data_IF_144230595956
#
_entry.id   IF_144230595956
#
_cell.length_a   1.000
_cell.length_b   1.000
_cell.length_c   1.000
_cell.angle_alpha   90.00
_cell.angle_beta   90.00
_cell.angle_gamma   90.00
#
_symmetry.space_group_name_H-M   'P 1'
#
loop_
_entity.id
_entity.type
_entity.pdbx_description
1 polymer ?
#
# COMPACT_ATOMS: atom_id res chain seq x y z
N UNK A 1 26.74 -4.82 -10.39
CA UNK A 1 26.75 -3.55 -11.23
C UNK A 1 25.78 -2.68 -11.81
N UNK A 2 25.58 -1.87 -11.45
CA UNK A 2 24.73 -0.74 -11.74
C UNK A 2 25.17 0.05 -12.97
N UNK A 3 24.52 -0.46 -14.04
CA UNK A 3 25.04 0.38 -15.12
C UNK A 3 24.71 1.77 -14.85
N UNK A 4 25.52 2.65 -15.43
CA UNK A 4 25.14 3.91 -15.72
C UNK A 4 24.00 4.87 -16.21
N UNK A 5 24.11 5.66 -16.03
CA UNK A 5 23.03 6.62 -16.76
C UNK A 5 23.38 5.99 -18.30
N UNK A 6 24.41 6.87 -18.89
CA UNK A 6 24.74 6.38 -19.81
C UNK A 6 25.07 5.03 -20.40
N UNK A 7 24.95 3.79 -19.94
CA UNK A 7 24.63 2.99 -20.35
C UNK A 7 23.39 2.14 -20.63
N UNK A 8 22.23 3.11 -19.29
CA UNK A 8 21.01 3.11 -19.36
C UNK A 8 19.88 3.61 -20.63
N UNK A 9 21.15 4.53 -21.80
CA UNK A 9 20.36 5.28 -22.95
C UNK A 9 20.88 4.87 -24.07
N UNK A 10 21.94 3.27 -24.13
CA UNK A 10 21.89 2.18 -24.84
C UNK A 10 20.80 1.16 -24.70
N UNK A 11 20.11 1.04 -24.02
CA UNK A 11 19.44 -0.36 -23.76
C UNK A 11 18.27 -0.16 -24.92
N UNK A 12 17.69 -1.56 -25.79
CA UNK A 12 17.21 -1.66 -26.83
C UNK A 12 15.57 -2.28 -27.02
N UNK A 13 14.81 -2.40 -27.08
CA UNK A 13 13.99 -3.56 -27.24
C UNK A 13 14.57 -4.48 -27.32
N UNK A 14 14.25 -5.88 -26.15
CA UNK A 14 15.09 -7.20 -26.20
C UNK A 14 16.18 -7.31 -25.01
N UNK A 15 16.56 -5.97 -24.75
CA UNK A 15 17.70 -6.36 -23.53
C UNK A 15 17.07 -6.05 -21.99
N UNK A 16 15.85 -6.39 -22.08
CA UNK A 16 15.29 -6.82 -20.65
C UNK A 16 16.13 -7.64 -19.63
N UNK A 17 16.91 -8.31 -19.87
CA UNK A 17 17.63 -8.83 -18.77
C UNK A 17 18.32 -8.12 -18.60
N UNK A 18 19.12 -7.05 -18.89
CA UNK A 18 20.42 -6.11 -18.54
C UNK A 18 19.34 -5.36 -17.87
N UNK A 19 17.85 -5.18 -17.54
CA UNK A 19 17.10 -4.28 -16.56
C UNK A 19 16.70 -4.98 -14.76
N UNK A 20 17.20 -3.96 -13.89
CA UNK A 20 16.43 -4.88 -12.86
C UNK A 20 15.66 -3.64 -12.46
N UNK A 21 14.56 -3.29 -13.36
CA UNK A 21 13.16 -2.60 -13.00
C UNK A 21 12.10 -3.31 -14.23
N UNK A 22 11.22 -4.01 -13.07
CA UNK A 22 10.36 -4.71 -13.35
C UNK A 22 9.31 -4.55 -14.73
N UNK A 23 8.91 -2.64 -14.71
CA UNK A 23 8.30 -2.10 -15.13
C UNK A 23 9.13 -1.74 -16.49
N UNK A 24 10.22 -1.11 -16.69
CA UNK A 24 10.83 -1.16 -18.03
C UNK A 24 11.34 -2.30 -18.54
N UNK A 25 11.52 -3.40 -17.87
CA UNK A 25 11.65 -4.59 -18.72
C UNK A 25 10.29 -5.30 -19.13
N UNK A 26 9.10 -4.76 -18.47
CA UNK A 26 7.72 -5.47 -18.92
C UNK A 26 7.78 -4.71 -20.46
N UNK A 27 8.08 -3.21 -20.30
CA UNK A 27 7.12 -2.44 -21.40
C UNK A 27 8.07 -1.83 -22.31
N UNK A 28 9.03 -1.02 -21.82
CA UNK A 28 10.20 -0.35 -22.87
C UNK A 28 11.13 -1.60 -23.73
N UNK A 29 11.76 -2.47 -22.93
CA UNK A 29 12.46 -3.84 -23.33
C UNK A 29 12.26 -5.38 -23.65
N UNK A 30 10.83 -5.07 -23.63
CA UNK A 30 10.30 -6.01 -24.02
C UNK A 30 10.72 -6.62 -25.32
N UNK A 31 11.06 -7.79 -25.62
CA UNK A 31 11.10 -8.69 -26.99
C UNK A 31 10.30 -7.85 -27.84
N UNK A 32 9.59 -6.83 -28.33
CA UNK A 32 8.65 -6.75 -29.62
C UNK A 32 9.29 -7.32 -30.70
N UNK A 33 8.35 -7.94 -31.43
CA UNK A 33 8.82 -7.90 -33.17
C UNK A 33 7.99 -6.66 -33.62
N UNK A 34 8.22 -6.93 -34.99
CA UNK A 34 7.61 -5.81 -36.19
C UNK A 34 6.35 -6.13 -36.02
N UNK A 35 5.34 -5.22 -35.10
CA UNK A 35 3.57 -5.35 -35.03
C UNK A 35 3.84 -5.41 -33.32
N UNK A 36 4.57 -5.07 -32.92
CA UNK A 36 4.54 -5.00 -31.58
C UNK A 36 3.79 -5.43 -30.29
N UNK A 37 4.07 -7.10 -30.86
CA UNK A 37 3.77 -7.95 -29.69
C UNK A 37 4.75 -8.83 -29.80
N UNK A 38 5.51 -9.27 -28.11
CA UNK A 38 6.20 -10.33 -27.78
C UNK A 38 5.68 -11.94 -28.42
N UNK A 39 7.06 -12.09 -29.46
CA UNK A 39 6.86 -13.63 -30.14
C UNK A 39 6.73 -14.56 -29.04
N UNK A 40 5.39 -15.90 -29.19
CA UNK A 40 5.11 -16.67 -28.55
C UNK A 40 6.15 -17.84 -27.91
N UNK A 41 7.35 -18.00 -28.61
CA UNK A 41 8.08 -18.48 -28.13
C UNK A 41 8.90 -17.69 -27.25
N UNK A 42 9.06 -15.79 -27.55
CA UNK A 42 9.64 -15.44 -26.32
C UNK A 42 8.78 -15.04 -25.07
N UNK A 43 7.59 -15.42 -25.28
CA UNK A 43 7.20 -14.82 -23.98
C UNK A 43 7.17 -15.62 -22.77
N UNK A 44 7.46 -16.98 -22.31
CA UNK A 44 7.98 -17.83 -21.72
C UNK A 44 9.20 -17.37 -20.73
N UNK A 45 9.84 -17.66 -21.88
CA UNK A 45 11.60 -17.06 -21.31
C UNK A 45 11.58 -15.48 -20.68
N UNK A 46 11.11 -14.63 -21.42
CA UNK A 46 10.88 -13.29 -20.67
C UNK A 46 10.03 -12.92 -19.59
N UNK A 47 8.70 -13.65 -19.34
CA UNK A 47 7.91 -13.59 -18.40
C UNK A 47 9.02 -13.99 -17.25
N UNK A 48 9.29 -15.27 -17.50
CA UNK A 48 10.25 -15.86 -16.09
C UNK A 48 11.85 -15.22 -16.14
N UNK A 49 12.44 -14.06 -16.74
CA UNK A 49 13.34 -13.76 -16.46
C UNK A 49 13.02 -12.12 -15.51
N UNK A 50 11.53 -11.75 -16.14
CA UNK A 50 10.89 -10.51 -15.33
C UNK A 50 10.38 -11.02 -13.55
N UNK A 51 10.43 -12.52 -13.57
CA UNK A 51 9.73 -12.71 -12.45
C UNK A 51 10.74 -13.37 -11.36
N UNK A 52 12.09 -13.37 -12.02
CA UNK A 52 13.41 -13.54 -11.57
C UNK A 52 14.01 -11.85 -10.96
N UNK A 53 13.46 -11.14 -11.46
CA UNK A 53 13.92 -9.34 -11.23
C UNK A 53 13.82 -9.09 -9.32
N UNK A 54 14.99 -8.99 -8.95
CA UNK A 54 14.70 -8.74 -7.03
C UNK A 54 14.62 -7.27 -7.24
N UNK A 55 14.13 -7.04 -5.63
CA UNK A 55 13.60 -5.70 -5.55
C UNK A 55 15.20 -5.02 -5.16
N UNK A 56 15.37 -4.03 -5.34
CA UNK A 56 16.28 -3.06 -5.11
C UNK A 56 16.83 -2.92 -3.54
N UNK A 57 17.72 -2.96 -2.46
CA UNK A 57 17.82 -2.98 -1.32
C UNK A 57 17.75 -1.38 -0.81
N UNK A 58 17.91 -0.63 -1.75
CA UNK A 58 17.65 0.87 -1.21
C UNK A 58 16.02 1.32 -1.20
N UNK A 59 14.98 0.70 -1.94
CA UNK A 59 13.56 0.38 -1.78
C UNK A 59 13.10 0.39 -0.45
N UNK A 60 13.44 -0.45 0.22
CA UNK A 60 12.77 -0.70 1.69
C UNK A 60 13.04 0.74 2.96
N UNK A 61 14.52 1.06 2.54
CA UNK A 61 14.29 2.69 3.41
C UNK A 61 13.12 4.23 2.92
N UNK A 62 13.20 3.97 1.59
CA UNK A 62 12.37 4.43 1.27
C UNK A 62 10.53 4.32 1.86
N UNK A 63 10.49 3.20 1.51
CA UNK A 63 8.95 2.39 2.19
C UNK A 63 9.08 2.90 3.79
N UNK A 64 9.83 2.88 4.41
CA UNK A 64 10.19 2.82 5.86
C UNK A 64 10.63 4.51 6.18
N UNK A 65 10.89 5.25 5.13
CA UNK A 65 10.81 6.57 5.50
C UNK A 65 9.32 7.12 5.20
N UNK A 66 8.72 6.47 3.58
CA UNK A 66 7.34 6.78 4.00
C UNK A 66 6.40 6.90 4.39
N UNK A 67 6.41 5.51 5.33
CA UNK A 67 5.68 5.06 6.69
C UNK A 67 5.87 5.81 8.27
N UNK A 68 6.94 6.39 7.75
CA UNK A 68 6.98 6.86 9.44
C UNK A 68 6.72 8.51 9.17
N UNK A 69 6.13 9.25 7.71
CA UNK A 69 5.94 9.91 7.44
C UNK A 69 4.70 10.44 7.94
N UNK A 70 4.10 9.49 8.20
CA UNK A 70 2.54 9.29 8.78
C UNK A 70 2.70 9.13 10.72
N UNK A 71 3.63 9.00 11.12
CA UNK A 71 3.95 8.91 12.37
C UNK A 71 2.96 9.61 13.16
N UNK A 72 3.11 11.04 13.05
CA UNK A 72 2.52 12.52 13.48
C UNK A 72 0.89 13.25 13.02
N UNK A 73 0.44 12.09 12.06
CA UNK A 73 -0.82 12.57 11.36
C UNK A 73 -1.76 11.78 11.86
N UNK A 74 -3.03 12.28 11.82
CA UNK A 74 -4.36 11.09 12.08
C UNK A 74 -4.50 10.22 10.98
N UNK A 75 -3.88 9.37 10.18
CA UNK A 75 -3.19 8.23 9.32
C UNK A 75 -3.86 7.53 10.18
N UNK A 76 -4.77 6.26 9.37
CA UNK A 76 -4.57 5.00 9.68
C UNK A 76 -3.95 3.96 8.79
N UNK A 77 -2.89 3.52 9.48
CA UNK A 77 -2.36 2.19 8.59
C UNK A 77 -2.58 0.61 8.71
N UNK A 78 -2.44 0.18 7.68
CA UNK A 78 -2.89 -1.45 7.55
C UNK A 78 -1.77 -1.91 6.85
N UNK A 79 -2.37 -4.00 7.29
CA UNK A 79 -1.05 -4.13 6.35
C UNK A 79 -2.16 -5.40 5.79
N UNK A 80 -1.66 -4.97 4.36
CA UNK A 80 -2.81 -5.81 3.24
C UNK A 80 -1.56 -7.04 3.07
N UNK A 81 -2.56 -8.25 3.38
CA UNK A 81 -1.81 -9.16 3.01
C UNK A 81 -2.65 -10.57 1.91
N UNK A 82 -1.95 -10.72 0.56
CA UNK A 82 -2.89 -11.22 -0.11
C UNK A 82 -3.02 -12.40 0.25
N UNK A 83 -4.18 -13.40 -0.11
CA UNK A 83 -4.31 -14.56 0.09
C UNK A 83 -4.04 -15.22 -0.96
N UNK A 84 -4.35 -14.54 -2.19
CA UNK A 84 -3.63 -15.44 -3.75
C UNK A 84 -3.27 -14.75 -4.22
N UNK A 85 -2.92 -14.77 -5.50
CA UNK A 85 -1.99 -14.00 -6.69
C UNK A 85 -2.87 -12.63 -7.24
N UNK A 86 -2.37 -11.41 -7.07
CA UNK A 86 -2.81 -10.27 -7.20
C UNK A 86 -2.15 -10.01 -8.87
N UNK A 87 -3.46 -9.64 -9.95
CA UNK A 87 -3.13 -9.42 -11.09
C UNK A 87 -3.69 -7.49 -10.74
N UNK A 88 -2.79 -6.63 -11.52
CA UNK A 88 -2.82 -5.45 -11.44
C UNK A 88 -2.39 -4.26 -12.31
N UNK A 89 -3.36 -3.74 -13.02
CA UNK A 89 -3.23 -2.60 -13.97
C UNK A 89 -3.68 -3.50 -15.52
N UNK A 90 -4.27 -5.04 -14.90
CA UNK A 90 -4.79 -5.83 -17.00
C UNK A 90 -4.85 -5.20 -17.85
N UNK A 91 -5.67 -3.76 -17.55
CA UNK A 91 -6.31 -2.91 -19.08
C UNK A 91 -5.32 -2.38 -19.27
N UNK A 92 -4.21 -2.04 -18.74
CA UNK A 92 -3.26 -1.18 -19.63
C UNK A 92 -2.11 -1.64 -20.94
N UNK A 93 -2.26 -0.80 -21.90
CA UNK A 93 -1.44 -1.46 -23.15
C UNK A 93 -0.21 -2.02 -22.75
N UNK A 94 0.30 -2.90 -23.40
CA UNK A 94 1.19 -3.92 -23.04
C UNK A 94 1.85 -4.77 -24.41
N UNK A 95 2.85 -4.88 -24.29
CA UNK A 95 3.31 -5.80 -25.57
C UNK A 95 2.85 -7.19 -25.57
N UNK A 96 1.78 -7.86 -24.61
CA UNK A 96 1.11 -8.79 -23.89
C UNK A 96 0.52 -8.38 -24.04
N UNK A 97 -0.88 -9.23 -24.30
CA UNK A 97 -2.42 -9.05 -24.04
C UNK A 97 -2.94 -8.65 -22.61
N UNK A 98 -1.61 -8.74 -21.74
CA UNK A 98 -2.39 -8.29 -20.53
C UNK A 98 -1.61 -7.31 -19.94
N UNK A 99 -1.26 -5.67 -19.09
CA UNK A 99 -0.89 -4.91 -18.35
C UNK A 99 -0.34 -5.21 -17.23
N UNK A 100 0.35 -4.38 -17.07
CA UNK A 100 0.86 -4.80 -15.40
C UNK A 100 0.78 -3.17 -14.93
N UNK A 101 0.70 -3.11 -13.34
CA UNK A 101 0.83 -1.49 -12.77
C UNK A 101 2.13 -2.10 -11.65
N UNK A 102 3.24 -1.08 -11.66
CA UNK A 102 4.43 -1.24 -11.16
C UNK A 102 4.87 0.29 -10.37
N UNK A 103 5.03 0.54 -9.32
CA UNK A 103 5.72 1.42 -9.19
C UNK A 103 6.33 2.27 -9.74
N UNK A 104 6.57 3.05 -10.16
CA UNK A 104 7.41 3.80 -11.61
C UNK A 104 8.49 4.14 -11.12
N UNK A 105 9.11 4.38 -9.89
CA UNK A 105 10.67 4.87 -10.08
C UNK A 105 11.22 3.43 -9.79
N UNK A 106 10.54 2.35 -8.74
CA UNK A 106 11.06 1.25 -8.30
C UNK A 106 10.95 -0.38 -9.22
N UNK A 107 9.55 -0.37 -9.94
CA UNK A 107 9.66 -1.46 -10.23
C UNK A 107 8.87 -2.62 -9.77
N UNK A 108 8.61 -1.95 -8.44
CA UNK A 108 7.68 -3.12 -7.28
C UNK A 108 6.38 -3.31 -7.68
N UNK A 109 5.54 -4.10 -7.18
CA UNK A 109 3.99 -4.04 -7.10
C UNK A 109 3.68 -2.74 -6.55
N UNK A 110 2.59 -2.47 -6.56
CA UNK A 110 1.97 -1.43 -6.02
C UNK A 110 0.36 -1.45 -6.27
N UNK A 111 -0.47 -1.01 -5.16
CA UNK A 111 -1.89 -1.54 -4.96
C UNK A 111 -2.32 -0.14 -5.36
N UNK A 112 -2.73 0.49 -6.44
CA UNK A 112 -3.18 2.18 -6.72
C UNK A 112 -4.54 2.28 -5.67
N UNK A 113 -4.05 3.24 -4.98
CA UNK A 113 -5.08 4.10 -3.87
C UNK A 113 -6.49 4.23 -4.72
N UNK A 114 -6.73 4.37 -6.07
CA UNK A 114 -7.63 4.78 -6.72
C UNK A 114 -8.54 3.45 -6.55
N UNK A 115 -7.77 1.85 -6.94
CA UNK A 115 -8.39 0.96 -7.31
C UNK A 115 -8.55 0.66 -5.90
N UNK A 116 -7.92 0.58 -4.50
CA UNK A 116 -9.12 0.28 -3.26
C UNK A 116 -9.74 0.85 -2.81
N UNK A 117 -9.60 2.82 -3.06
CA UNK A 117 -10.82 3.15 -3.51
C UNK A 117 -12.21 3.02 -4.13
N UNK A 118 -12.32 2.57 -5.63
CA UNK A 118 -13.03 1.89 -6.34
C UNK A 118 -13.39 0.45 -6.11
N UNK A 119 -13.01 -0.71 -5.70
CA UNK A 119 -13.36 -1.51 -4.74
C UNK A 119 -13.84 -1.24 -3.52
N UNK A 120 -13.52 -0.49 -2.94
CA UNK A 120 -14.71 -0.17 -1.87
C UNK A 120 -16.07 0.63 -1.61
N UNK A 121 -15.78 1.37 -2.87
CA UNK A 121 -17.15 2.39 -3.73
C UNK A 121 -18.18 1.23 -3.82
N UNK A 122 -17.76 0.65 -4.76
CA UNK A 122 -18.52 -0.47 -5.36
C UNK A 122 -18.86 -1.84 -4.37
N UNK A 123 -18.40 -2.43 -3.76
CA UNK A 123 -18.65 -3.24 -2.01
C UNK A 123 -19.76 -2.24 -1.56
N UNK A 124 -19.52 -0.77 -1.14
CA UNK A 124 -20.24 -0.36 -0.46
C UNK A 124 -21.84 0.28 -1.28
N UNK A 125 -21.98 0.43 -2.49
CA UNK A 125 -23.04 0.91 -2.85
C UNK A 125 -23.65 -0.15 -3.25
N UNK A 126 -23.39 -1.67 -3.50
CA UNK A 126 -24.02 -2.99 -3.83
C UNK A 126 -24.57 -3.61 -2.65
N UNK A 127 -23.78 -3.43 -1.41
CA UNK A 127 -23.84 -4.31 -0.29
C UNK A 127 -25.07 -3.31 0.91
N UNK A 128 -24.86 -2.10 1.00
CA UNK A 128 -25.55 -1.39 1.49
C UNK A 128 -26.32 -0.33 0.95
N UNK A 129 -26.02 0.21 -0.49
CA UNK A 129 -26.77 0.71 -0.79
C UNK A 129 -28.79 0.05 -1.29
N UNK A 130 -29.33 1.09 -2.36
CA UNK A 130 -30.45 1.07 -2.51
C UNK A 130 -30.90 -0.64 -3.41
N UNK A 131 -31.16 -1.83 -2.68
CA UNK A 131 -32.05 -2.82 -3.67
C UNK A 131 -32.83 -2.61 -4.93
N UNK A 132 -31.62 -2.43 -6.43
CA UNK A 132 -32.50 -2.47 -7.46
C UNK A 132 -34.08 -3.34 -7.28
N UNK A 133 -34.07 -4.21 -7.07
CA UNK A 133 -35.97 -4.94 -6.80
C UNK A 133 -36.69 -4.35 -5.48
N UNK A 134 -36.18 -3.24 -4.45
CA UNK A 134 -37.06 -2.78 -3.73
C UNK A 134 -37.55 -1.39 -4.18
N UNK A 135 -39.00 -1.27 -4.42
CA UNK A 135 -39.69 0.16 -4.78
C UNK A 135 -39.55 1.19 -3.75
N UNK A 136 -39.67 0.37 -2.50
CA UNK A 136 -39.70 1.07 -1.44
C UNK A 136 -38.71 1.78 -0.76
N UNK A 137 -38.76 3.22 -0.67
CA UNK A 137 -37.49 4.47 -0.44
C UNK A 137 -37.35 3.67 1.08
N UNK A 138 -36.05 3.77 0.94
CA UNK A 138 -35.35 3.08 2.71
C UNK A 138 -33.99 4.32 2.54
N UNK A 139 -34.49 4.94 3.36
CA UNK A 139 -33.57 6.20 3.48
C UNK A 139 -31.97 6.11 3.91
N UNK A 140 -31.93 4.81 4.68
CA UNK A 140 -30.86 4.31 5.19
C UNK A 140 -29.50 4.05 4.63
N UNK A 141 -30.85 3.16 3.59
CA UNK A 141 -29.97 2.67 2.14
C UNK A 141 -29.96 3.76 1.39
N UNK A 142 -30.21 4.51 0.92
CA UNK A 142 -30.31 5.44 0.10
C UNK A 142 -28.73 6.55 0.62
N UNK A 143 -28.53 6.43 1.79
CA UNK A 143 -27.34 7.46 1.97
C UNK A 143 -26.33 6.45 1.80
N UNK A 144 -26.15 5.20 1.19
CA UNK A 144 -25.05 4.26 0.67
C UNK A 144 -25.45 4.22 -0.77
N UNK A 145 -26.11 5.00 -1.63
CA UNK A 145 -26.26 4.78 -3.10
C UNK A 145 -25.31 5.32 -3.48
N UNK A 146 -24.38 4.58 -4.42
CA UNK A 146 -23.22 5.04 -5.43
C UNK A 146 -23.68 5.95 -5.96
N UNK A 147 -22.83 6.25 -7.12
CA UNK A 147 -23.00 7.33 -8.50
C UNK A 147 -24.19 7.00 -9.39
N UNK A 148 -25.16 7.29 -9.73
CA UNK A 148 -25.89 6.90 -10.90
C UNK A 148 -25.92 7.20 -12.27
N UNK A 149 -25.38 6.44 -13.40
CA UNK A 149 -24.95 6.88 -14.74
C UNK A 149 -26.19 6.65 -15.77
N UNK A 150 -26.13 7.55 -16.82
CA UNK A 150 -27.25 7.20 -17.96
C UNK A 150 -25.68 7.35 -18.79
N UNK A 151 -25.96 6.12 -19.55
CA UNK A 151 -24.77 5.93 -20.24
C UNK A 151 -23.14 6.83 -20.37
N UNK A 152 -22.72 7.06 -20.12
CA UNK A 152 -21.84 8.30 -20.06
C UNK A 152 -21.91 9.05 -19.25
N UNK A 153 -23.10 10.11 -19.03
CA UNK A 153 -22.94 10.87 -18.24
C UNK A 153 -23.53 10.73 -16.72
N UNK A 154 -23.30 11.52 -15.67
CA UNK A 154 -23.79 11.35 -14.19
C UNK A 154 -25.09 11.96 -14.17
N UNK A 155 -26.19 10.99 -14.17
CA UNK A 155 -27.64 11.29 -14.02
C UNK A 155 -27.43 11.81 -12.61
N UNK A 156 -27.33 10.99 -11.35
CA UNK A 156 -28.10 11.04 -10.04
C UNK A 156 -26.42 10.80 -9.48
N UNK A 157 -26.21 12.04 -8.15
CA UNK A 157 -25.56 12.15 -7.42
C UNK A 157 -25.57 10.89 -6.39
N UNK A 158 -24.19 9.96 -5.47
CA UNK A 158 -24.38 9.56 -4.47
C UNK A 158 -25.31 10.37 -3.30
N UNK A 159 -25.46 9.10 -2.51
CA UNK A 159 -26.06 9.15 -1.36
C UNK A 159 -24.94 10.06 -0.61
N UNK A 160 -25.24 10.30 1.23
CA UNK A 160 -24.48 11.15 1.45
C UNK A 160 -23.54 10.14 2.20
N UNK A 161 -23.46 9.32 2.74
CA UNK A 161 -22.20 8.63 3.25
C UNK A 161 -21.13 8.14 1.88
N UNK A 162 -21.88 7.77 1.07
CA UNK A 162 -20.86 7.53 -0.27
C UNK A 162 -20.50 8.68 -0.53
N UNK A 163 -20.89 10.05 -0.65
CA UNK A 163 -20.59 10.91 -0.94
C UNK A 163 -19.31 11.66 0.23
N UNK A 164 -19.45 11.00 1.37
CA UNK A 164 -18.72 11.38 2.69
C UNK A 164 -17.34 10.94 2.61
N UNK A 165 -16.95 9.69 2.43
CA UNK A 165 -16.06 8.59 2.08
C UNK A 165 -15.49 9.09 1.14
N UNK A 166 -16.06 9.20 -0.31
CA UNK A 166 -15.38 8.90 -1.69
C UNK A 166 -15.75 10.08 -2.58
N UNK A 167 -16.41 11.43 -2.02
CA UNK A 167 -16.71 12.01 -2.71
C UNK A 167 -17.74 12.22 -3.81
N UNK A 168 -17.87 12.92 -4.67
CA UNK A 168 -19.08 13.01 -5.90
C UNK A 168 -18.33 14.03 -6.85
N UNK A 169 -18.65 13.26 -8.23
CA UNK A 169 -18.49 14.15 -9.33
C UNK A 169 -20.01 15.44 -9.26
N UNK A 170 -20.02 16.14 -10.01
CA UNK A 170 -21.11 16.71 -10.40
C UNK A 170 -22.38 15.83 -11.11
N UNK A 171 -23.35 16.09 -10.94
CA UNK A 171 -24.69 15.07 -11.43
C UNK A 171 -25.50 16.46 -11.89
N UNK A 172 -26.08 15.51 -12.16
CA UNK A 172 -27.36 16.93 -13.23
C UNK A 172 -28.58 17.20 -12.05
N UNK A 173 -29.19 15.91 -11.64
CA UNK A 173 -29.79 15.96 -10.31
C UNK A 173 -29.32 17.29 -9.18
N UNK A 174 -28.30 16.74 -8.83
CA UNK A 174 -27.91 17.46 -7.92
C UNK A 174 -27.96 19.35 -8.13
N UNK A 175 -28.17 19.84 -9.38
CA UNK A 175 -28.34 21.20 -9.46
C UNK A 175 -30.34 21.39 -9.20
N UNK A 176 -30.67 20.21 -9.87
CA UNK A 176 -32.01 20.50 -9.58
C UNK A 176 -33.13 20.48 -7.97
N UNK A 177 -31.65 19.67 -7.21
CA UNK A 177 -32.51 19.15 -5.70
C UNK A 177 -31.56 20.17 -4.97
N UNK A 178 -30.63 21.42 -5.07
CA UNK A 178 -30.14 22.42 -4.12
C UNK A 178 -28.52 21.26 -3.73
N UNK A 179 -28.85 20.34 -3.78
CA UNK A 179 -27.65 19.14 -3.45
C UNK A 179 -25.86 19.77 -3.68
N UNK A 180 -24.91 20.05 -3.20
CA UNK A 180 -23.73 19.92 -3.20
C UNK A 180 -23.38 19.44 -4.09
N UNK A 181 -22.81 20.13 -5.81
CA UNK A 181 -22.36 19.74 -7.05
C UNK A 181 -21.15 18.90 -6.43
N UNK A 182 -19.79 18.85 -7.31
CA UNK A 182 -18.48 18.50 -6.78
C UNK A 182 -17.87 18.38 -5.64
N UNK A 183 -17.93 17.37 -5.13
CA UNK A 183 -17.11 17.13 -3.51
C UNK A 183 -16.05 16.17 -3.31
N UNK A 184 -14.93 16.48 -2.60
CA UNK A 184 -14.17 16.10 -2.19
C UNK A 184 -14.17 15.47 -1.19
N UNK A 185 -13.92 13.88 -1.60
CA UNK A 185 -14.35 12.96 0.34
C UNK A 185 -13.49 13.07 1.38
N UNK A 186 -13.98 13.00 2.62
CA UNK A 186 -12.73 13.01 3.48
C UNK A 186 -12.14 12.16 3.81
N UNK A 187 -11.80 11.13 3.09
CA UNK A 187 -10.69 9.94 3.10
C UNK A 187 -10.27 10.15 1.82
N UNK A 188 -8.77 10.44 2.33
CA UNK A 188 -7.76 9.87 1.52
C UNK A 188 -7.07 8.68 1.28
N UNK A 189 -7.35 7.80 -0.07
CA UNK A 189 -6.86 6.50 -0.13
C UNK A 189 -5.75 6.77 -1.12
N UNK A 190 -4.41 6.50 -0.37
CA UNK A 190 -2.89 6.37 -0.55
C UNK A 190 -3.24 5.22 -1.47
N UNK A 191 -1.71 5.19 -2.55
CA UNK A 191 -1.11 4.10 -3.11
C UNK A 191 -0.57 3.18 -1.69
N UNK A 192 -1.14 1.70 -2.00
CA UNK A 192 -0.34 0.67 -1.19
C UNK A 192 1.09 0.45 -1.35
N UNK A 193 2.10 0.37 -0.95
CA UNK A 193 3.29 0.52 -0.98
C UNK A 193 3.53 -1.08 -0.94
N UNK A 194 4.65 -2.18 -1.86
CA UNK A 194 4.53 -3.56 -1.11
C UNK A 194 6.15 -3.44 -0.32
N UNK A 195 5.96 -4.44 1.09
CA UNK A 195 6.19 -4.50 2.03
C UNK A 195 7.12 -5.45 2.01
N UNK A 196 7.36 -7.02 1.18
CA UNK A 196 7.64 -8.01 1.18
C UNK A 196 6.81 -9.10 1.27
N UNK A 197 6.93 -9.81 1.07
CA UNK A 197 6.26 -11.38 1.15
C UNK A 197 6.45 -12.12 2.64
N UNK A 198 4.99 -12.20 2.88
CA UNK A 198 4.98 -12.92 5.22
C UNK A 198 5.33 -14.07 4.59
N UNK A 199 6.26 -14.41 5.40
CA UNK A 199 7.39 -15.97 5.34
C UNK A 199 6.72 -16.31 6.78
N UNK A 200 6.85 -18.07 6.80
CA UNK A 200 7.18 -18.71 8.24
C UNK A 200 7.87 -18.30 9.23
N UNK A 201 7.78 -18.46 10.16
CA UNK A 201 8.45 -17.83 11.44
C UNK A 201 9.76 -18.51 11.03
N UNK A 202 9.93 -19.98 10.63
CA UNK A 202 11.64 -20.44 10.20
C UNK A 202 12.01 -19.95 8.98
N UNK A 203 11.27 -19.17 7.70
CA UNK A 203 12.13 -18.33 6.70
C UNK A 203 12.79 -17.22 6.91
N UNK A 204 12.02 -16.82 8.45
CA UNK A 204 12.47 -15.08 8.51
C UNK A 204 14.16 -15.35 9.32
N UNK A 205 14.37 -16.57 9.80
CA UNK A 205 16.13 -16.84 10.12
C UNK A 205 16.97 -17.05 8.69
N UNK A 206 16.41 -17.41 7.58
CA UNK A 206 17.22 -17.50 6.10
C UNK A 206 15.95 -17.31 5.16
N UNK A 207 15.77 -16.08 5.03
CA UNK A 207 15.22 -15.76 3.89
C UNK A 207 15.22 -16.04 2.03
N UNK A 208 14.35 -17.24 2.15
CA UNK A 208 14.42 -17.86 1.02
C UNK A 208 14.38 -16.43 -0.04
N UNK A 209 15.14 -17.00 -1.07
CA UNK A 209 15.43 -15.64 -2.07
C UNK A 209 14.05 -15.40 -3.60
N UNK A 210 12.91 -16.19 -3.21
CA UNK A 210 11.50 -15.62 -3.24
C UNK A 210 11.43 -14.38 -2.46
N UNK A 211 11.37 -14.58 -1.38
CA UNK A 211 11.08 -13.27 -0.80
C UNK A 211 11.20 -11.23 -1.07
N UNK A 212 12.27 -11.66 -2.09
CA UNK A 212 12.69 -10.42 -2.73
C UNK A 212 11.95 -10.68 -4.43
N UNK A 213 11.62 -11.30 -4.51
CA UNK A 213 11.10 -11.59 -5.74
C UNK A 213 9.77 -11.06 -6.11
N UNK A 214 9.02 -9.96 -5.85
CA UNK A 214 7.36 -10.14 -5.87
C UNK A 214 6.50 -10.85 -7.20
N UNK A 215 6.70 -10.81 -7.79
CA UNK A 215 6.35 -11.31 -8.93
C UNK A 215 6.29 -13.07 -9.46
N UNK A 216 5.62 -13.78 -9.91
CA UNK A 216 5.55 -14.72 -10.86
C UNK A 216 4.82 -14.85 -12.46
N UNK A 217 5.21 -15.51 -13.22
CA UNK A 217 4.55 -16.35 -13.91
C UNK A 217 3.24 -16.67 -14.07
N UNK A 218 2.20 -16.50 -14.66
CA UNK A 218 1.21 -17.24 -14.73
C UNK A 218 0.55 -17.25 -16.36
N UNK A 219 -0.83 -18.04 -16.28
CA UNK A 219 -0.93 -18.74 -17.60
C UNK A 219 -2.81 -18.37 -17.30
N UNK A 220 -3.49 -17.83 -18.59
CA UNK A 220 -4.94 -18.02 -18.60
C UNK A 220 -4.79 -18.73 -19.76
N UNK A 221 -5.86 -19.51 -19.83
CA UNK A 221 -6.42 -20.60 -21.17
C UNK A 221 -7.60 -20.12 -21.58
N UNK A 222 -7.72 -19.15 -22.62
CA UNK A 222 -8.98 -18.70 -23.21
C UNK A 222 -9.48 -20.08 -24.12
N UNK A 223 -10.70 -20.83 -23.78
CA UNK A 223 -11.44 -21.37 -24.38
C UNK A 223 -12.57 -20.50 -25.69
N UNK A 224 -12.60 -21.53 -26.35
CA UNK A 224 -13.80 -20.47 -26.98
C UNK A 224 -12.79 -19.64 -28.25
N UNK A 225 -11.68 -19.09 -28.41
CA UNK A 225 -11.47 -17.80 -28.91
C UNK A 225 -12.62 -17.53 -30.44
N UNK A 226 -13.40 -18.43 -30.87
CA UNK A 226 -13.99 -18.18 -32.65
C UNK A 226 -15.09 -17.80 -32.07
N UNK A 227 -15.63 -18.03 -30.81
CA UNK A 227 -16.87 -17.31 -30.17
C UNK A 227 -16.42 -15.95 -29.78
N UNK A 228 -15.32 -15.50 -29.30
CA UNK A 228 -15.22 -14.02 -28.48
C UNK A 228 -15.00 -13.05 -29.93
N UNK A 229 -14.25 -13.58 -30.88
CA UNK A 229 -13.57 -13.41 -31.83
C UNK A 229 -14.68 -12.33 -33.06
N UNK A 230 -15.63 -13.76 -33.02
CA UNK A 230 -17.01 -13.33 -33.78
C UNK A 230 -18.29 -12.99 -33.41
N UNK A 231 -17.93 -12.54 -32.02
CA UNK A 231 -19.01 -11.97 -31.07
C UNK A 231 -20.52 -13.17 -31.28
N UNK A 232 -19.70 -13.94 -30.86
CA UNK A 232 -21.26 -14.82 -30.85
C UNK A 232 -21.62 -15.49 -31.62
N UNK A 233 -21.51 -15.45 -32.82
CA UNK A 233 -21.87 -15.87 -34.22
C UNK A 233 -21.81 -16.89 -34.28
N UNK A 234 -20.37 -17.74 -34.23
CA UNK A 234 -19.81 -19.00 -33.98
C UNK A 234 -20.53 -20.01 -32.28
N UNK A 235 -20.84 -20.86 -32.69
CA UNK A 235 -21.14 -22.01 -31.01
C UNK A 235 -19.71 -22.19 -30.16
N UNK A 236 -19.87 -21.41 -29.05
CA UNK A 236 -19.05 -22.26 -28.17
C UNK A 236 -19.16 -23.62 -28.07
N UNK A 237 -17.55 -24.61 -28.15
CA UNK A 237 -17.58 -25.97 -28.46
C UNK A 237 -16.76 -25.80 -27.22
N UNK A 238 -16.78 -27.37 -26.61
CA UNK A 238 -16.15 -27.37 -25.41
C UNK A 238 -14.48 -28.07 -26.60
N UNK A 239 -14.30 -28.25 -27.70
CA UNK A 239 -13.42 -29.32 -28.05
C UNK A 239 -12.74 -27.76 -29.50
N UNK A 240 -12.61 -26.45 -29.00
CA UNK A 240 -12.05 -26.11 -29.54
C UNK A 240 -10.72 -25.67 -28.52
N UNK A 241 -9.51 -25.39 -29.40
CA UNK A 241 -8.37 -25.18 -29.25
C UNK A 241 -7.65 -24.52 -27.91
N UNK A 242 -7.28 -24.66 -26.63
CA UNK A 242 -7.07 -23.63 -25.32
C UNK A 242 -5.85 -22.46 -26.43
N UNK A 243 -6.39 -21.13 -25.97
CA UNK A 243 -5.10 -20.70 -26.79
C UNK A 243 -4.64 -19.78 -25.13
N UNK A 244 -3.09 -20.42 -24.50
CA UNK A 244 -2.81 -19.89 -23.45
C UNK A 244 -2.15 -18.63 -23.25
N UNK A 245 -2.31 -17.70 -22.67
CA UNK A 245 -2.08 -16.13 -22.43
C UNK A 245 -1.49 -16.00 -21.06
N UNK A 246 0.07 -16.25 -21.61
CA UNK A 246 0.88 -15.94 -20.37
C UNK A 246 1.18 -14.38 -19.87
N UNK A 247 1.32 -14.02 -19.24
CA UNK A 247 1.26 -12.78 -17.83
C UNK A 247 2.19 -12.61 -16.63
N UNK A 248 1.96 -11.63 -15.82
CA UNK A 248 3.07 -11.88 -14.69
C UNK A 248 1.72 -11.16 -13.70
N UNK A 249 2.08 -11.83 -12.66
CA UNK A 249 1.31 -11.49 -10.86
C UNK A 249 2.16 -11.13 -9.83
N UNK A 250 1.52 -10.73 -9.40
CA UNK A 250 2.30 -10.61 -7.94
C UNK A 250 1.93 -12.14 -6.69
N UNK A 251 2.67 -12.51 -6.32
CA UNK A 251 2.70 -13.86 -5.21
C UNK A 251 1.74 -13.58 -4.64
N UNK A 252 1.31 -14.71 -3.95
CA UNK A 252 0.68 -14.94 -2.95
C UNK A 252 1.16 -14.86 -1.66
N UNK A 253 0.55 -14.36 -0.69
CA UNK A 253 1.41 -13.65 0.90
C UNK A 253 1.96 -12.43 0.38
N UNK A 254 2.41 -11.37 0.10
CA UNK A 254 2.50 -10.19 -0.68
C UNK A 254 1.91 -9.24 0.23
N UNK A 255 3.07 -8.90 0.99
CA UNK A 255 2.27 -7.62 1.76
C UNK A 255 2.21 -6.48 1.28
N UNK A 256 1.58 -5.14 1.58
CA UNK A 256 1.73 -3.71 1.24
C UNK A 256 0.71 -3.00 2.37
N UNK A 257 1.37 -2.07 2.58
CA UNK A 257 1.13 -0.86 3.80
C UNK A 257 -0.01 -0.04 2.83
N UNK A 258 -1.07 -0.49 3.31
CA UNK A 258 -2.37 0.51 3.04
C UNK A 258 -1.90 1.70 3.46
N UNK A 259 -2.89 3.23 3.37
CA UNK A 259 -2.98 4.14 4.14
C UNK A 259 -3.73 4.54 4.13
N UNK A 260 -5.10 5.05 4.83
CA UNK A 260 -6.07 5.97 4.82
C UNK A 260 -5.74 7.19 6.17
N UNK A 261 -6.01 8.35 5.02
CA UNK A 261 -5.86 9.72 5.48
C UNK A 261 -7.25 10.58 5.77
N UNK A 262 -7.33 11.12 7.17
CA UNK A 262 -8.71 12.07 7.00
C UNK A 262 -8.87 11.68 8.62
N UNK A 263 -10.72 12.61 8.39
CA UNK A 263 -11.05 12.03 10.12
C UNK A 263 -11.39 10.80 10.58
N UNK A 264 -10.90 10.87 11.98
CA UNK A 264 -10.29 9.43 12.66
C UNK A 264 -11.68 8.14 12.71
N UNK A 265 -13.17 8.83 12.56
CA UNK A 265 -13.99 8.24 12.54
C UNK A 265 -14.39 7.75 11.01
N UNK A 266 -14.29 8.39 9.97
CA UNK A 266 -14.76 8.01 8.84
C UNK A 266 -13.30 7.07 8.23
N UNK A 267 -12.42 7.23 8.47
CA UNK A 267 -10.78 6.18 8.68
C UNK A 267 -10.82 4.88 8.95
N UNK A 268 -11.21 4.73 10.29
CA UNK A 268 -12.16 3.77 10.55
C UNK A 268 -13.17 3.24 10.41
N UNK A 269 -14.24 3.86 10.18
CA UNK A 269 -15.14 2.90 9.08
C UNK A 269 -14.73 3.04 7.71
N UNK A 270 -13.78 3.37 7.01
CA UNK A 270 -13.49 3.24 5.60
C UNK A 270 -12.35 1.82 5.82
N UNK A 271 -11.68 1.64 6.92
CA UNK A 271 -11.06 0.65 7.05
C UNK A 271 -11.57 -0.64 7.26
N UNK A 272 -12.42 -1.02 8.04
CA UNK A 272 -13.49 -1.74 8.18
C UNK A 272 -14.56 -2.14 7.08
N UNK A 273 -14.95 -1.24 6.02
CA UNK A 273 -15.38 -1.69 5.20
C UNK A 273 -14.07 -2.18 3.92
N UNK A 274 -13.66 -2.05 3.97
CA UNK A 274 -12.22 -2.20 3.26
C UNK A 274 -11.71 -3.31 3.34
N UNK A 275 -12.20 -3.93 5.07
CA UNK A 275 -11.39 -5.21 5.25
C UNK A 275 -12.21 -5.99 4.71
N UNK A 276 -13.79 -5.82 4.49
CA UNK A 276 -14.97 -6.47 4.20
C UNK A 276 -14.73 -6.99 2.52
N UNK A 277 -14.36 -6.11 2.39
CA UNK A 277 -14.64 -5.56 0.96
C UNK A 277 -13.04 -6.64 -0.11
N UNK A 278 -12.07 -6.25 0.69
CA UNK A 278 -11.26 -7.35 -0.17
C UNK A 278 -11.34 -8.53 0.41
N UNK A 279 -12.15 -9.15 1.26
CA UNK A 279 -11.93 -10.35 1.50
C UNK A 279 -12.81 -11.24 0.99
N UNK A 280 -14.18 -9.75 0.81
CA UNK A 280 -15.47 -10.70 -0.39
C UNK A 280 -15.39 -10.19 -1.90
N UNK A 281 -14.71 -9.26 -2.52
CA UNK A 281 -14.57 -8.95 -3.47
C UNK A 281 -13.04 -9.26 -4.10
N UNK A 282 -12.27 -8.65 -3.32
CA UNK A 282 -10.75 -8.70 -3.87
C UNK A 282 -10.50 -7.07 -4.32
N UNK A 283 -9.34 -7.27 -4.82
CA UNK A 283 -9.11 -5.80 -5.82
C UNK A 283 -7.79 -6.30 -6.73
N UNK A 284 -7.95 -5.53 -7.81
CA UNK A 284 -7.34 -5.76 -9.10
C UNK A 284 -8.46 -6.50 -10.38
N UNK A 285 -7.75 -6.94 -11.26
CA UNK A 285 -8.27 -7.89 -12.13
C UNK A 285 -8.21 -9.51 -11.81
N UNK A 286 -9.29 -9.78 -12.36
CA UNK A 286 -9.83 -11.26 -12.67
C UNK A 286 -10.00 -11.79 -10.86
N UNK A 287 -10.72 -10.91 -10.22
CA UNK A 287 -10.85 -10.65 -9.20
C UNK A 287 -12.24 -12.44 -8.58
N UNK A 288 -13.19 -12.36 -10.03
CA UNK A 288 -13.90 -13.50 -9.56
C UNK A 288 -13.35 -15.00 -9.81
N UNK A 289 -11.93 -15.04 -10.37
CA UNK A 289 -11.12 -16.52 -10.57
C UNK A 289 -10.13 -16.08 -9.09
N UNK A 290 -10.60 -16.07 -8.52
CA UNK A 290 -10.00 -15.41 -7.05
C UNK A 290 -8.72 -14.70 -6.87
N UNK A 291 -8.72 -14.04 -7.87
CA UNK A 291 -7.22 -13.21 -7.73
C UNK A 291 -7.61 -11.96 -7.11
N UNK A 292 -6.60 -11.40 -6.26
CA UNK A 292 -6.63 -10.02 -5.58
C UNK A 292 -7.51 -10.38 -4.29
N UNK A 293 -7.34 -11.22 -3.37
CA UNK A 293 -8.11 -11.96 -2.34
C UNK A 293 -7.06 -11.37 -0.95
N UNK A 294 -7.44 -10.51 -0.45
CA UNK A 294 -6.81 -10.16 0.47
C UNK A 294 -7.45 -10.07 2.14
N UNK A 295 -6.62 -10.01 3.01
CA UNK A 295 -6.80 -9.76 4.66
C UNK A 295 -6.08 -8.45 4.73
N UNK A 296 -6.97 -7.56 5.66
CA UNK A 296 -6.11 -6.35 5.93
C UNK A 296 -6.30 -6.44 7.76
N UNK A 297 -5.39 -6.05 8.02
CA UNK A 297 -5.13 -6.03 9.79
C UNK A 297 -4.17 -4.45 9.96
N UNK A 298 -4.75 -3.97 11.09
CA UNK A 298 -4.36 -2.92 11.86
C UNK A 298 -2.64 -2.77 11.79
N UNK A 299 -2.43 -1.98 11.36
CA UNK A 299 -0.61 -1.92 11.67
C UNK A 299 -0.88 -0.22 12.39
N UNK A 300 0.58 0.09 12.99
CA UNK A 300 0.95 1.15 13.71
C UNK A 300 2.35 1.46 12.97
N UNK A 301 2.06 2.90 12.42
CA UNK A 301 3.08 3.17 12.08
C UNK A 301 4.20 3.79 13.01
N UNK A 302 5.52 3.18 12.64
CA UNK A 302 6.99 3.22 13.23
C UNK A 302 6.73 4.65 14.53
N UNK A 303 6.62 4.38 15.60
CA UNK A 303 7.26 5.90 16.73
C UNK A 303 8.11 7.04 15.92
N UNK A 304 8.00 8.01 15.54
CA UNK A 304 8.40 8.74 14.86
C UNK A 304 9.89 8.90 15.37
N UNK A 305 11.16 9.49 14.23
CA UNK A 305 12.48 9.24 14.16
C UNK A 305 12.34 10.02 16.35
N UNK A 306 13.41 9.92 16.91
CA UNK A 306 13.89 10.98 17.88
C UNK A 306 14.06 12.59 17.71
N UNK A 307 13.50 13.64 18.29
CA UNK A 307 14.11 14.74 17.78
C UNK A 307 15.36 15.04 17.71
N UNK A 308 15.66 16.39 17.06
CA UNK A 308 17.38 16.28 17.14
C UNK A 308 17.79 16.23 19.20
N UNK A 309 17.18 16.94 19.66
CA UNK A 309 16.98 17.19 21.13
C UNK A 309 17.26 15.56 21.86
N UNK A 310 17.00 14.72 21.47
CA UNK A 310 16.30 13.27 22.06
C UNK A 310 17.95 12.12 21.61
N UNK A 311 18.14 12.41 20.18
CA UNK A 311 19.36 12.20 19.51
C UNK A 311 20.41 12.93 20.05
N UNK A 312 20.75 13.76 20.37
CA UNK A 312 21.65 14.63 20.92
C UNK A 312 21.35 14.13 22.65
N UNK A 313 20.95 13.68 23.12
CA UNK A 313 20.76 13.36 24.56
C UNK A 313 21.46 12.05 24.99
N UNK A 314 21.06 10.91 23.52
CA UNK A 314 21.48 9.65 23.32
C UNK A 314 22.82 10.01 23.07
N UNK A 315 23.20 10.52 22.36
CA UNK A 315 24.63 10.84 21.98
C UNK A 315 25.44 11.10 23.18
N UNK A 316 24.92 11.81 24.00
CA UNK A 316 25.77 12.62 25.29
C UNK A 316 25.57 11.30 26.26
N UNK A 317 24.86 10.76 26.54
CA UNK A 317 24.69 9.52 27.44
C UNK A 317 25.75 8.28 27.38
N UNK A 318 25.96 8.16 25.80
CA UNK A 318 27.10 7.16 25.45
C UNK A 318 28.35 7.26 25.55
N UNK A 319 28.74 8.76 25.48
CA UNK A 319 29.90 9.41 25.25
C UNK A 319 29.96 9.53 27.05
N UNK A 320 28.92 10.16 28.23
CA UNK A 320 29.18 9.58 29.05
C UNK A 320 29.19 8.21 30.28
N UNK A 321 29.01 6.93 29.32
CA UNK A 321 29.26 5.91 29.33
C UNK A 321 30.21 5.35 29.15
N UNK A 322 31.04 5.90 28.03
CA UNK A 322 32.99 5.64 27.30
C UNK A 322 33.52 6.27 28.15
N UNK A 323 33.03 7.37 28.93
CA UNK A 323 33.93 8.38 29.97
C UNK A 323 33.87 7.54 30.97
N UNK A 324 32.64 6.67 31.53
CA UNK A 324 32.89 6.30 32.60
C UNK A 324 32.56 6.99 33.87
N UNK A 325 31.34 8.11 33.46
CA UNK A 325 30.78 8.97 34.06
C UNK A 325 29.86 8.44 35.29
N UNK A 326 30.32 8.62 36.57
CA UNK A 326 28.97 8.54 37.47
C UNK A 326 27.66 8.26 37.30
N UNK A 327 26.71 7.53 37.44
CA UNK A 327 25.44 7.41 37.25
C UNK A 327 24.49 8.39 38.17
N UNK A 328 25.23 8.70 39.10
CA UNK A 328 24.57 9.75 39.92
C UNK A 328 24.71 11.67 39.42
N UNK A 329 26.08 11.35 39.11
CA UNK A 329 26.56 13.01 38.24
C UNK A 329 25.51 12.59 36.81
N UNK A 330 25.70 12.03 36.20
CA UNK A 330 25.04 12.01 34.87
C UNK A 330 23.45 12.70 35.29
N UNK A 331 22.90 11.92 36.44
CA UNK A 331 21.59 12.12 36.98
C UNK A 331 21.64 13.73 37.75
N UNK A 332 22.29 14.33 37.95
CA UNK A 332 22.44 15.58 37.94
C UNK A 332 22.73 16.64 37.04
N UNK A 333 23.37 16.63 36.34
CA UNK A 333 23.61 16.84 34.85
C UNK A 333 22.30 16.73 34.22
N UNK A 334 21.18 16.06 33.89
CA UNK A 334 20.36 15.54 33.53
C UNK A 334 19.40 16.94 34.02
N UNK A 335 19.41 17.01 35.18
CA UNK A 335 18.32 17.51 36.07
C UNK A 335 18.72 19.15 35.67
N UNK A 336 20.29 18.97 35.84
CA UNK A 336 20.45 20.81 35.92
C UNK A 336 20.85 21.68 34.82
N UNK A 337 21.08 20.90 33.54
CA UNK A 337 21.49 21.39 32.28
C UNK A 337 20.44 21.43 31.55
N UNK A 338 19.49 19.55 31.60
CA UNK A 338 18.90 19.19 30.67
C UNK A 338 17.57 19.37 30.47
N UNK A 339 16.72 19.11 31.62
CA UNK A 339 15.59 18.84 32.14
C UNK A 339 14.47 20.05 31.64
N UNK A 340 14.70 21.23 31.82
CA UNK A 340 13.68 22.08 30.92
C UNK A 340 13.23 21.98 29.68
N UNK A 341 14.45 21.73 28.80
CA UNK A 341 15.20 21.17 27.49
C UNK A 341 14.21 19.88 27.32
N UNK A 342 14.24 18.97 27.80
CA UNK A 342 13.73 17.60 27.49
C UNK A 342 11.91 17.78 28.22
N UNK A 343 11.65 18.44 29.19
CA UNK A 343 10.15 18.65 28.97
C UNK A 343 9.48 19.74 28.55
N UNK A 344 9.93 20.38 27.67
CA UNK A 344 9.07 21.00 26.57
C UNK A 344 9.35 20.14 25.25
N UNK A 345 9.78 19.21 25.37
CA UNK A 345 9.14 18.15 24.07
C UNK A 345 7.73 17.79 24.04
N UNK A 346 7.84 16.94 23.13
CA UNK A 346 6.54 15.93 22.52
C UNK A 346 6.20 14.97 23.72
N UNK A 347 5.53 14.57 23.81
CA UNK A 347 4.98 13.79 24.63
C UNK A 347 5.89 12.30 24.24
N UNK A 348 5.46 12.28 22.58
CA UNK A 348 6.46 10.89 21.95
C UNK A 348 7.89 11.08 22.71
N UNK A 349 8.88 12.47 22.12
CA UNK A 349 9.55 12.46 22.42
C UNK A 349 10.40 12.15 24.27
N UNK A 350 9.72 12.94 25.05
CA UNK A 350 9.84 12.44 26.58
C UNK A 350 9.74 11.12 26.89
N UNK A 351 9.15 10.42 26.58
CA UNK A 351 8.66 9.15 26.62
C UNK A 351 10.62 8.03 25.73
N UNK A 352 10.63 8.74 25.03
CA UNK A 352 11.85 8.32 24.05
C UNK A 352 13.17 8.97 24.79
N UNK A 353 13.12 9.96 25.75
CA UNK A 353 14.10 10.78 26.47
C UNK A 353 13.92 9.97 27.48
N UNK A 354 12.67 9.31 28.10
CA UNK A 354 13.05 8.44 29.41
C UNK A 354 13.80 6.92 29.44
N UNK A 355 13.01 6.67 28.22
CA UNK A 355 14.00 4.95 28.19
C UNK A 355 15.69 4.90 28.10
N UNK A 356 15.79 6.17 27.05
CA UNK A 356 17.37 6.27 27.12
C UNK A 356 17.88 6.73 28.59
N UNK A 357 17.28 7.78 29.51
CA UNK A 357 17.52 8.06 31.13
C UNK A 357 17.90 6.77 31.19
N UNK A 358 16.61 5.72 31.77
CA UNK A 358 16.45 4.63 32.67
C UNK A 358 17.60 3.84 31.72
N UNK A 359 17.87 3.51 30.53
CA UNK A 359 19.17 2.86 30.11
C UNK A 359 20.41 3.30 30.84
N UNK A 360 20.59 3.92 30.91
CA UNK A 360 22.01 4.96 31.38
C UNK A 360 22.21 4.83 32.72
N UNK A 361 21.02 4.65 33.27
CA UNK A 361 20.72 5.09 34.88
C UNK A 361 20.00 3.57 35.83
N UNK A 362 21.00 2.49 35.85
CA UNK A 362 20.23 1.54 36.34
C UNK A 362 20.77 1.21 37.42
N UNK A 363 21.30 1.93 38.71
CA UNK A 363 22.00 1.80 40.25
C UNK A 363 20.51 1.73 40.75
N UNK A 364 20.28 0.58 41.75
CA UNK A 364 19.50 0.38 42.22
C UNK A 364 19.58 1.88 43.46
N UNK A 365 20.68 2.28 44.22
CA UNK A 365 20.40 3.51 44.88
C UNK A 365 20.03 4.45 44.29
N UNK A 366 19.84 4.80 43.38
CA UNK A 366 19.30 5.88 42.42
C UNK A 366 17.94 6.08 41.46
N UNK A 367 17.24 4.68 42.09
CA UNK A 367 15.63 4.28 41.88
C UNK A 367 14.92 5.32 41.97
N UNK A 368 14.89 5.53 43.20
CA UNK A 368 14.10 7.07 43.70
C UNK A 368 14.03 8.03 43.05
N UNK A 369 15.00 8.46 43.14
CA UNK A 369 15.64 9.96 42.03
C UNK A 369 15.01 9.65 40.62
N UNK A 370 15.70 9.10 40.17
CA UNK A 370 15.35 8.69 38.79
C UNK A 370 14.03 8.24 38.59
N UNK A 371 13.02 8.16 39.48
CA UNK A 371 12.04 7.30 39.48
C UNK A 371 10.75 9.08 39.36
N UNK A 372 11.29 10.24 40.58
CA UNK A 372 10.94 11.34 40.63
C UNK A 372 10.95 12.44 39.39
N UNK A 373 12.49 11.80 38.69
CA UNK A 373 12.90 12.68 37.64
C UNK A 373 12.13 12.40 36.11
N UNK A 374 11.54 10.94 36.07
CA UNK A 374 10.82 10.57 35.10
C UNK A 374 9.00 10.88 34.90
N UNK A 375 8.66 10.95 36.88
CA UNK A 375 7.63 11.26 36.85
C UNK A 375 7.43 12.77 36.24
N UNK A 376 8.42 13.78 36.68
CA UNK A 376 8.35 15.57 36.43
C UNK A 376 8.78 15.90 34.78
N UNK A 377 9.06 14.78 34.31
CA UNK A 377 9.27 14.85 32.85
C UNK A 377 7.89 14.51 32.17
N UNK A 378 7.14 13.37 32.97
CA UNK A 378 5.76 13.18 32.13
C UNK A 378 4.49 14.54 32.18
N UNK A 379 4.18 15.39 33.27
CA UNK A 379 4.01 16.21 33.40
C UNK A 379 4.19 17.10 32.44
N UNK A 380 3.28 17.98 31.27
CA UNK A 380 3.54 19.01 30.46
C UNK A 380 3.88 20.41 31.43
N UNK A 381 4.89 20.65 30.88
CA UNK A 381 5.02 22.78 30.92
C UNK A 381 3.62 22.94 31.06
N UNK A 382 3.44 23.70 31.93
CA UNK A 382 2.13 24.75 32.53
C UNK A 382 2.40 25.69 31.75
#
# INVERSE_FOLDING_TARGET
MRASIRDRVSLKAGDYKACDHVGLAYTTLAPVAQGGKVPDDDKDPWLAALAAIAIVPDYRAHVDAWIASFARTSARLFTLTLDARLLIGHGNASGTDVGLTVHHTWGVPIVPGSSLKGTLAHHVATTYGPDPSVTAPDPARDSWRGVGWAGTAIARGPGEFYRAIFGAPDANDDRATGAPGATRGYVVFHDALYLGIALPVREIISPAPESTRPFAADTLTVHQKRYYDDRGKSEACDHDDPNPVGFLTVRPKAQFVVVLEGPPDWTALAGQLLRESLAQLGVGGKTTSAYGRATLTDARAPAPPPSAAVTELGAWLDEARVEKVPQREILAQIRDKRFERLRALSEDDRTAAENLIRRAINSPRLKEQLDALCAELKTSAP
#
